data_IF_996173321941
#
_entry.id   IF_996173321941
#
_cell.length_a   1.000
_cell.length_b   1.000
_cell.length_c   1.000
_cell.angle_alpha   90.00
_cell.angle_beta   90.00
_cell.angle_gamma   90.00
#
_symmetry.space_group_name_H-M   'P 1'
#
loop_
_entity.id
_entity.type
_entity.pdbx_description
1 polymer ?
#
# COMPACT_ATOMS: atom_id res chain seq x y z
N UNK A 1 -6.44 -15.47 15.17
CA UNK A 1 -5.44 -14.74 13.68
C UNK A 1 -4.92 -15.70 12.31
N UNK A 2 -5.35 -15.14 11.43
CA UNK A 2 -4.71 -15.94 10.25
C UNK A 2 -3.80 -14.95 9.27
N UNK A 3 -2.41 -15.58 8.54
CA UNK A 3 -1.83 -14.73 7.90
C UNK A 3 -1.49 -15.38 6.65
N UNK A 4 -1.60 -15.01 5.73
CA UNK A 4 -2.00 -15.67 4.22
C UNK A 4 -1.01 -14.91 3.00
N UNK A 5 -0.39 -15.40 2.44
CA UNK A 5 1.03 -14.89 1.59
C UNK A 5 0.29 -14.98 0.25
N UNK A 6 0.61 -13.90 -0.32
CA UNK A 6 0.22 -14.52 -2.22
C UNK A 6 1.70 -14.08 -2.85
N UNK A 7 1.79 -14.04 -3.89
CA UNK A 7 3.19 -13.80 -4.67
C UNK A 7 2.36 -13.43 -6.51
N UNK A 8 1.77 -12.22 -6.55
CA UNK A 8 1.11 -11.97 -8.18
C UNK A 8 1.78 -11.44 -8.74
N UNK A 9 2.61 -11.66 -10.15
CA UNK A 9 3.27 -11.16 -11.00
C UNK A 9 4.11 -10.28 -10.15
N UNK A 10 5.06 -10.88 -9.27
CA UNK A 10 6.46 -10.56 -8.15
C UNK A 10 5.83 -9.28 -7.55
N UNK A 11 4.37 -9.50 -6.79
CA UNK A 11 4.22 -8.21 -6.41
C UNK A 11 3.93 -9.38 -5.17
N UNK A 12 4.63 -9.07 -3.74
CA UNK A 12 4.21 -9.09 -2.75
C UNK A 12 2.42 -9.36 -1.89
N UNK A 13 1.83 -9.40 -1.42
CA UNK A 13 0.73 -9.63 -0.30
C UNK A 13 0.58 -10.46 0.56
N UNK A 14 0.77 -9.66 2.06
CA UNK A 14 0.34 -10.57 3.05
C UNK A 14 -1.08 -9.64 3.64
N UNK A 15 -1.70 -10.87 3.72
CA UNK A 15 -2.91 -10.86 4.10
C UNK A 15 -3.61 -11.45 5.52
N UNK A 16 -4.07 -10.67 6.53
CA UNK A 16 -4.18 -10.70 8.28
C UNK A 16 -5.53 -11.06 8.15
N UNK A 17 -6.10 -11.76 8.86
CA UNK A 17 -7.73 -11.99 8.87
C UNK A 17 -7.71 -11.93 10.48
N UNK A 18 -8.21 -10.91 11.32
CA UNK A 18 -8.54 -10.64 12.47
C UNK A 18 -10.31 -9.87 12.83
N UNK A 19 -10.58 -11.22 13.15
CA UNK A 19 -12.29 -11.29 13.35
C UNK A 19 -13.23 -10.34 12.23
N UNK A 20 -13.29 -9.59 12.06
CA UNK A 20 -14.31 -8.59 11.11
C UNK A 20 -13.76 -8.03 10.01
N UNK A 21 -12.98 -7.59 9.72
CA UNK A 21 -11.67 -6.70 8.93
C UNK A 21 -10.56 -7.78 8.54
N UNK A 22 -10.14 -7.49 7.30
CA UNK A 22 -8.96 -8.40 6.77
C UNK A 22 -7.93 -6.85 6.28
N UNK A 23 -6.79 -7.14 6.94
CA UNK A 23 -5.61 -6.17 6.37
C UNK A 23 -4.76 -6.54 5.64
N UNK A 24 -4.31 -6.06 4.37
CA UNK A 24 -3.84 -6.19 3.62
C UNK A 24 -2.28 -5.20 3.68
N UNK A 25 -1.26 -5.91 3.88
CA UNK A 25 0.02 -5.26 3.77
C UNK A 25 0.53 -5.45 1.81
N UNK A 26 0.75 -4.99 1.13
CA UNK A 26 1.38 -4.97 -0.38
C UNK A 26 2.49 -4.22 -0.44
N UNK A 27 3.28 -4.90 -1.23
CA UNK A 27 3.99 -3.86 -2.07
C UNK A 27 3.71 -3.38 -3.50
N UNK A 28 4.37 -1.92 -3.21
CA UNK A 28 3.52 -0.90 -4.83
C UNK A 28 4.66 -0.85 -5.20
N UNK A 29 6.19 -0.45 -4.43
CA UNK A 29 7.56 -0.14 -6.05
C UNK A 29 6.74 0.47 -6.84
N UNK A 30 6.24 1.88 -6.59
CA UNK A 30 5.89 3.00 -7.32
C UNK A 30 6.76 4.15 -7.33
N UNK A 31 7.90 4.19 -7.91
CA UNK A 31 8.14 5.61 -8.15
C UNK A 31 7.37 6.91 -7.74
N UNK A 32 8.11 7.86 -6.80
CA UNK A 32 7.45 9.14 -6.79
C UNK A 32 8.34 10.24 -7.43
N UNK A 33 8.19 10.98 -8.42
CA UNK A 33 8.86 12.06 -8.99
C UNK A 33 8.72 13.29 -8.14
N UNK A 34 8.78 13.04 -6.64
CA UNK A 34 9.06 14.52 -5.91
C UNK A 34 10.07 15.36 -6.47
N UNK A 35 9.70 16.89 -6.53
CA UNK A 35 10.16 17.75 -6.97
C UNK A 35 11.40 17.70 -5.80
N UNK A 36 12.75 17.65 -5.92
CA UNK A 36 13.71 17.74 -4.80
C UNK A 36 13.61 19.30 -4.21
N UNK A 37 12.99 19.62 -3.39
CA UNK A 37 13.14 20.32 -2.34
C UNK A 37 12.72 20.16 -1.00
N UNK A 38 13.09 18.89 -0.49
CA UNK A 38 13.78 18.99 1.11
C UNK A 38 14.61 18.09 1.35
N UNK A 39 15.68 18.46 2.58
CA UNK A 39 16.84 18.09 3.12
C UNK A 39 15.95 16.55 3.69
N UNK A 40 15.33 15.68 3.47
CA UNK A 40 15.02 14.80 4.27
C UNK A 40 15.71 13.57 5.04
N UNK A 41 16.53 13.89 6.28
CA UNK A 41 17.60 13.10 6.73
C UNK A 41 16.70 11.21 6.65
N UNK A 42 15.63 11.37 6.97
CA UNK A 42 14.52 10.27 7.11
C UNK A 42 14.03 9.12 5.38
N UNK A 43 15.05 8.24 5.85
CA UNK A 43 15.30 7.00 4.28
C UNK A 43 13.84 6.30 4.53
N UNK A 44 12.45 6.63 5.62
CA UNK A 44 11.18 5.76 5.48
C UNK A 44 10.62 6.90 6.34
N UNK A 45 9.47 6.93 5.58
CA UNK A 45 8.69 7.68 5.94
C UNK A 45 6.68 6.91 5.94
N UNK A 46 6.17 6.95 7.26
CA UNK A 46 5.08 6.77 7.40
C UNK A 46 4.01 7.59 6.95
N UNK A 47 3.36 7.19 6.31
CA UNK A 47 2.22 8.08 6.05
C UNK A 47 0.83 7.97 6.19
N UNK A 48 0.38 8.17 7.20
CA UNK A 48 -1.61 8.02 7.58
C UNK A 48 -2.24 8.28 6.04
N UNK A 49 -2.87 8.02 5.72
CA UNK A 49 -3.78 8.52 4.50
C UNK A 49 -5.04 8.23 4.95
N UNK A 50 -5.83 7.11 5.29
CA UNK A 50 -7.17 7.20 5.78
C UNK A 50 -8.02 7.25 4.80
N UNK A 51 -7.67 7.48 3.27
CA UNK A 51 -8.74 6.90 2.20
C UNK A 51 -9.44 6.11 1.77
N UNK A 52 -10.68 6.17 1.98
CA UNK A 52 -11.75 5.70 1.00
C UNK A 52 -11.78 5.30 -0.14
N UNK A 53 -11.15 4.19 -0.47
CA UNK A 53 -10.81 3.49 -1.84
C UNK A 53 -12.20 2.19 -2.08
N UNK A 54 -12.28 1.97 -3.60
CA UNK A 54 -13.43 1.29 -3.95
C UNK A 54 -14.15 -0.09 -3.05
N UNK A 55 -12.92 -0.64 -3.02
CA UNK A 55 -12.68 -2.24 -1.97
C UNK A 55 -12.62 -2.11 -0.42
N UNK A 56 -12.16 -0.83 0.16
CA UNK A 56 -11.91 -0.83 1.45
C UNK A 56 -11.72 0.63 1.81
N UNK A 57 -10.59 0.77 2.80
CA UNK A 57 -9.74 2.15 3.21
C UNK A 57 -7.81 2.09 3.15
N UNK A 58 -7.56 2.78 2.50
CA UNK A 58 -6.16 2.91 2.40
C UNK A 58 -5.95 3.57 3.81
N UNK A 59 -5.04 2.54 4.29
CA UNK A 59 -4.97 3.21 5.53
C UNK A 59 -3.40 4.18 5.95
N UNK A 60 -2.25 3.59 5.07
CA UNK A 60 -1.32 3.35 5.17
C UNK A 60 -0.83 3.59 4.08
N UNK A 61 0.32 4.88 3.77
CA UNK A 61 1.56 4.47 2.70
C UNK A 61 3.03 4.38 3.36
N UNK A 62 3.99 3.74 2.98
CA UNK A 62 5.23 3.70 3.35
C UNK A 62 6.24 4.16 2.66
N UNK A 63 6.85 5.61 2.24
CA UNK A 63 7.69 5.90 1.20
C UNK A 63 8.84 5.49 1.49
N UNK A 64 9.53 5.23 0.66
CA UNK A 64 11.11 5.24 0.87
C UNK A 64 11.86 6.23 -0.01
N UNK A 65 12.82 6.93 0.86
CA UNK A 65 13.42 7.74 0.13
C UNK A 65 15.03 7.33 -0.21
N UNK A 66 15.32 7.79 -1.59
CA UNK A 66 16.78 7.02 -1.78
C UNK A 66 17.65 8.45 -1.82
N UNK A 67 18.53 8.13 -2.54
CA UNK A 67 19.78 9.41 -3.25
C UNK A 67 19.33 9.95 -4.28
N UNK A 68 18.30 9.22 -5.01
CA UNK A 68 18.36 9.67 -6.52
C UNK A 68 16.65 9.62 -6.42
N UNK A 69 15.57 9.35 -5.94
CA UNK A 69 14.56 9.18 -6.11
C UNK A 69 13.68 8.72 -5.19
N UNK A 70 12.40 8.91 -4.77
CA UNK A 70 11.46 8.10 -3.84
C UNK A 70 10.58 7.32 -4.48
N UNK A 71 10.27 6.22 -3.43
CA UNK A 71 9.49 5.40 -3.86
C UNK A 71 7.97 5.00 -2.68
N UNK A 72 6.73 4.63 -3.16
CA UNK A 72 5.96 4.05 -2.62
C UNK A 72 6.70 3.14 -2.44
N UNK A 73 6.80 2.20 -1.38
CA UNK A 73 7.12 1.14 -0.83
C UNK A 73 5.90 -0.69 -0.80
N UNK A 74 5.68 0.38 0.41
CA UNK A 74 4.54 -0.22 0.40
C UNK A 74 3.38 0.19 0.79
N UNK A 75 1.85 -0.22 1.07
CA UNK A 75 0.78 -0.20 1.45
C UNK A 75 0.11 -0.72 2.30
N UNK A 76 -0.98 -0.10 3.49
CA UNK A 76 -1.93 -0.61 4.02
C UNK A 76 -2.98 -0.53 3.67
N UNK A 77 -3.55 -1.55 3.33
CA UNK A 77 -5.53 -1.61 3.32
C UNK A 77 -6.27 -2.09 4.06
N UNK A 78 -7.18 -1.64 4.26
CA UNK A 78 -8.35 -2.43 5.49
C UNK A 78 -9.57 -2.85 4.63
N UNK A 79 -9.94 -3.98 4.45
CA UNK A 79 -11.23 -4.56 3.71
C UNK A 79 -12.40 -4.75 4.35
N UNK A 80 -13.75 -4.93 4.38
CA UNK A 80 -14.73 -5.57 5.43
C UNK A 80 -14.83 -7.52 4.82
N UNK A 81 -14.65 -7.41 3.36
CA UNK A 81 -15.02 -8.85 2.73
C UNK A 81 -13.91 -9.66 3.35
N UNK A 82 -14.36 -10.89 3.52
CA UNK A 82 -13.58 -12.22 3.96
C UNK A 82 -13.20 -13.02 2.71
N UNK A 83 -13.59 -13.21 1.64
CA UNK A 83 -13.08 -14.05 0.31
C UNK A 83 -11.85 -12.87 -0.17
N UNK A 84 -10.80 -13.63 0.06
CA UNK A 84 -9.55 -12.93 -0.96
C UNK A 84 -9.51 -13.79 -1.74
N UNK A 85 -9.02 -13.27 -3.44
CA UNK A 85 -8.78 -13.96 -4.64
C UNK A 85 -7.88 -13.09 -5.24
N UNK A 86 -7.07 -13.48 -6.12
CA UNK A 86 -6.06 -12.46 -6.68
C UNK A 86 -6.40 -11.47 -8.04
N UNK A 87 -7.40 -11.65 -8.08
CA UNK A 87 -8.01 -10.34 -8.86
C UNK A 87 -8.47 -9.01 -7.88
N UNK A 88 -8.90 -9.73 -6.38
CA UNK A 88 -9.02 -8.65 -5.80
C UNK A 88 -8.20 -8.05 -5.21
N UNK A 89 -6.95 -8.50 -5.20
CA UNK A 89 -5.48 -8.44 -4.41
C UNK A 89 -4.74 -7.07 -5.31
N UNK A 90 -5.41 -7.64 -6.87
CA UNK A 90 -4.71 -6.62 -8.17
C UNK A 90 -5.56 -5.54 -7.71
N UNK A 91 -6.61 -5.51 -8.25
CA UNK A 91 -7.55 -4.19 -8.04
C UNK A 91 -7.66 -3.46 -7.06
N UNK A 92 -7.24 -3.98 -5.84
CA UNK A 92 -6.68 -3.20 -4.80
C UNK A 92 -5.80 -2.57 -4.94
N UNK A 93 -4.22 -3.07 -5.61
CA UNK A 93 -2.86 -2.70 -5.66
C UNK A 93 -3.53 -1.41 -6.81
N UNK A 94 -4.55 -1.37 -7.67
CA UNK A 94 -4.58 -0.84 -8.93
C UNK A 94 -5.30 0.75 -7.91
N UNK A 95 -6.10 0.64 -7.23
CA UNK A 95 -6.99 1.01 -6.47
C UNK A 95 -5.93 1.83 -5.76
N UNK A 96 -5.14 1.64 -5.15
CA UNK A 96 -4.12 2.13 -4.33
C UNK A 96 -3.11 3.35 -4.62
N UNK A 97 -2.68 2.60 -6.30
CA UNK A 97 -1.57 3.37 -7.12
C UNK A 97 -2.33 4.50 -7.39
N UNK A 98 -3.59 4.89 -7.93
CA UNK A 98 -4.63 5.89 -8.43
C UNK A 98 -4.64 7.01 -7.02
N UNK A 99 -5.01 6.40 -6.16
CA UNK A 99 -5.32 7.28 -4.29
C UNK A 99 -4.17 8.10 -4.17
N UNK A 100 -3.06 6.94 -4.20
CA UNK A 100 -1.38 7.66 -3.85
C UNK A 100 -0.86 8.81 -4.56
N UNK A 101 -1.36 8.52 -5.94
CA UNK A 101 -1.09 9.76 -6.73
C UNK A 101 -1.50 10.81 -6.48
N UNK A 102 -2.84 11.06 -5.94
CA UNK A 102 -3.68 12.18 -5.50
C UNK A 102 -3.07 12.59 -3.92
N UNK A 103 -2.50 12.05 -3.07
CA UNK A 103 -2.25 12.21 -1.70
C UNK A 103 -1.31 12.89 -1.20
N UNK A 104 0.13 12.62 -2.46
CA UNK A 104 1.37 12.63 -2.63
C UNK A 104 1.49 13.91 -2.68
#
# INVERSE_FOLDING_TARGET
>A
MIVTNYNINGLNFSVIYENERVIIYMDVNKEIKVNKRAKDEERVIYMDVNKEIKNGILRKLIICNTKISSYICNAIVEITTKNIYEDLLLNLYNEVLEVSEMVI
#
